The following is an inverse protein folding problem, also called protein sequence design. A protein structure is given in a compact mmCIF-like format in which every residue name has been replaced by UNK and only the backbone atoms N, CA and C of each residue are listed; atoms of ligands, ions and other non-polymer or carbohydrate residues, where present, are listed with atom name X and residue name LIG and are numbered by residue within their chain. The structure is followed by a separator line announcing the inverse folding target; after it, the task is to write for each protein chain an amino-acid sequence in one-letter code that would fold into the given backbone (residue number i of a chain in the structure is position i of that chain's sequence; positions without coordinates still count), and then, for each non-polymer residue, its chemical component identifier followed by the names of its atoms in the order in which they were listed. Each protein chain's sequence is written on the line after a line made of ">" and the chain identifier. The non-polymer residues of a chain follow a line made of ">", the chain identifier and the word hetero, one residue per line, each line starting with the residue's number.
data_IF_276971424987
#
_entry.id   IF_276971424987
#
_cell.length_a   1.000
_cell.length_b   1.000
_cell.length_c   1.000
_cell.angle_alpha   90.00
_cell.angle_beta   90.00
_cell.angle_gamma   90.00
#
_symmetry.space_group_name_H-M   'P 1'
#
loop_
_entity.id
_entity.type
_entity.pdbx_description
1 polymer ?
#
# COMPACT_ATOMS: atom_id res chain seq x y z
N UNK A 1 0.32 7.04 15.80
CA UNK A 1 -1.15 6.84 15.51
C UNK A 1 -1.15 7.14 13.52
N UNK A 2 -2.04 5.90 12.82
CA UNK A 2 -1.97 5.55 11.62
C UNK A 2 -2.30 6.91 10.30
N UNK A 3 -1.97 7.44 9.62
CA UNK A 3 -1.12 8.94 9.41
C UNK A 3 -1.74 8.88 8.03
N UNK A 4 -2.66 9.40 7.19
CA UNK A 4 -2.53 9.25 5.57
C UNK A 4 -0.80 9.28 4.87
N UNK A 5 -0.10 10.52 5.75
CA UNK A 5 1.40 10.81 5.43
C UNK A 5 2.69 9.68 6.34
N UNK A 6 1.97 8.71 6.80
CA UNK A 6 2.65 8.06 7.65
C UNK A 6 3.79 7.23 6.48
N UNK A 7 4.77 7.40 6.79
CA UNK A 7 5.77 6.11 5.83
C UNK A 7 5.27 4.92 5.98
N UNK A 8 5.63 3.65 5.25
CA UNK A 8 5.06 2.31 6.10
C UNK A 8 6.47 2.13 6.62
N UNK A 9 7.37 2.37 6.01
CA UNK A 9 8.53 2.15 6.85
C UNK A 9 9.33 2.96 8.01
N UNK A 10 9.52 4.51 7.58
CA UNK A 10 9.85 5.25 8.99
C UNK A 10 9.01 5.62 10.15
N UNK A 11 7.69 5.47 9.87
CA UNK A 11 6.71 6.12 10.95
C UNK A 11 6.17 4.78 11.50
N UNK A 12 5.86 3.19 10.60
CA UNK A 12 5.43 2.53 11.17
C UNK A 12 6.13 1.04 11.07
N UNK A 13 7.70 1.32 10.78
CA UNK A 13 8.12 0.35 11.20
C UNK A 13 8.14 -1.02 10.13
N UNK A 14 7.38 -0.72 9.19
CA UNK A 14 7.27 -2.10 8.63
C UNK A 14 8.60 -2.59 7.56
N UNK A 15 8.91 -3.67 7.35
CA UNK A 15 9.90 -4.02 6.80
C UNK A 15 9.34 -4.32 5.17
N UNK A 16 10.56 -5.11 4.19
CA UNK A 16 9.78 -5.79 2.72
C UNK A 16 9.17 -6.59 2.57
N UNK A 17 8.93 -7.44 3.75
CA UNK A 17 8.21 -8.55 4.10
C UNK A 17 6.70 -8.00 3.77
N UNK A 18 6.61 -7.06 4.56
CA UNK A 18 5.18 -6.41 5.31
C UNK A 18 4.93 -5.62 4.50
N UNK A 19 5.53 -4.89 3.52
CA UNK A 19 4.84 -4.28 2.14
C UNK A 19 4.15 -5.32 1.63
N UNK A 20 5.19 -6.39 1.03
CA UNK A 20 4.76 -7.09 0.50
C UNK A 20 3.69 -8.42 0.60
N UNK A 21 2.91 -8.60 2.16
CA UNK A 21 1.58 -9.01 2.08
C UNK A 21 0.80 -7.56 2.16
N UNK A 22 0.87 -6.60 2.28
CA UNK A 22 -0.01 -5.46 2.94
C UNK A 22 -0.96 -5.41 1.04
N UNK A 23 0.33 -5.19 0.25
CA UNK A 23 0.28 -5.33 -1.18
C UNK A 23 -0.95 -6.69 -1.16
N UNK A 24 -0.88 -7.81 -1.07
CA UNK A 24 -1.49 -9.41 -1.60
C UNK A 24 -3.08 -8.76 -0.75
N UNK A 25 -2.57 -8.67 0.24
CA UNK A 25 -4.51 -8.20 1.44
C UNK A 25 -5.23 -7.18 0.85
N UNK A 26 -4.70 -5.97 -0.18
CA UNK A 26 -5.20 -5.10 -0.56
C UNK A 26 -5.46 -5.45 -1.77
N UNK A 27 -4.90 -6.40 -2.76
CA UNK A 27 -5.54 -7.26 -3.96
C UNK A 27 -6.27 -8.49 -3.61
N UNK A 28 -6.63 -9.07 -2.47
CA UNK A 28 -7.62 -10.31 -2.41
C UNK A 28 -8.71 -9.07 -1.61
N UNK A 29 -9.01 -8.12 -1.08
CA UNK A 29 -9.98 -7.67 -0.23
C UNK A 29 -10.35 -6.55 -1.23
N UNK A 30 -10.23 -5.94 -2.44
CA UNK A 30 -10.62 -5.06 -3.18
C UNK A 30 -10.77 -5.72 -4.68
N UNK A 31 -10.50 -7.00 -5.07
CA UNK A 31 -10.33 -7.91 -5.93
C UNK A 31 -9.50 -7.13 -7.00
N UNK A 32 -8.18 -6.19 -7.04
CA UNK A 32 -7.67 -5.69 -7.81
C UNK A 32 -6.04 -6.53 -8.04
N UNK A 33 -5.21 -5.77 -9.09
CA UNK A 33 -4.05 -6.39 -9.70
C UNK A 33 -3.18 -5.65 -9.10
N UNK A 34 -2.19 -5.44 -8.07
CA UNK A 34 -1.27 -4.35 -7.82
C UNK A 34 0.63 -4.52 -8.68
N UNK A 35 0.73 -3.78 -9.98
CA UNK A 35 1.73 -4.24 -10.39
C UNK A 35 2.73 -4.04 -9.20
N UNK A 36 4.18 -5.14 -9.55
CA UNK A 36 5.42 -4.41 -8.75
C UNK A 36 5.74 -3.12 -8.45
N UNK A 37 5.86 -2.78 -9.40
CA UNK A 37 6.52 -1.12 -10.10
C UNK A 37 5.45 -0.20 -9.56
N UNK A 38 4.42 -0.70 -9.09
CA UNK A 38 3.20 0.09 -8.64
C UNK A 38 3.37 0.14 -7.20
N UNK A 39 3.52 -1.20 -6.40
CA UNK A 39 3.95 -1.50 -5.29
C UNK A 39 5.25 -0.81 -4.20
N UNK A 40 6.08 -0.45 -5.45
CA UNK A 40 7.67 0.53 -4.99
C UNK A 40 7.45 1.54 -4.81
N UNK A 41 6.45 2.28 -5.39
CA UNK A 41 5.75 3.59 -5.18
C UNK A 41 4.39 3.85 -4.40
N UNK A 42 4.16 2.85 -3.40
CA UNK A 42 3.17 2.88 -2.42
C UNK A 42 4.55 2.97 -0.88
N UNK A 43 4.35 4.20 -0.94
CA UNK A 43 5.43 4.61 0.34
C UNK A 43 4.49 4.76 1.63
N UNK A 44 3.70 5.18 1.52
CA UNK A 44 3.43 5.65 2.63
C UNK A 44 1.79 5.43 2.43
N UNK A 45 0.48 5.52 3.97
CA UNK A 45 -0.78 5.01 3.85
C UNK A 45 -1.50 5.58 3.11
N UNK A 46 -1.57 6.97 2.54
CA UNK A 46 -2.04 8.17 1.66
C UNK A 46 -1.60 7.46 0.08
N UNK A 47 -0.78 7.17 0.16
CA UNK A 47 -0.64 6.56 -1.58
C UNK A 47 -1.45 5.54 -1.95
N UNK A 48 -1.14 4.18 -0.94
CA UNK A 48 -1.56 3.14 -1.24
C UNK A 48 -3.34 3.25 -1.00
N UNK A 49 -3.68 4.07 -0.31
CA UNK A 49 -5.35 5.03 -0.36
C UNK A 49 -5.69 5.15 -2.07
N UNK A 50 -5.18 6.27 -2.45
CA UNK A 50 -5.38 6.75 -3.67
C UNK A 50 -5.06 5.79 -4.95
N UNK A 51 -4.03 5.34 -4.75
CA UNK A 51 -3.80 3.77 -5.74
C UNK A 51 -5.25 2.95 -5.52
N UNK A 52 -5.70 2.51 -4.37
CA UNK A 52 -6.97 1.79 -4.72
C UNK A 52 -8.13 2.89 -5.10
N UNK A 53 -8.42 3.44 -4.45
CA UNK A 53 -9.41 4.96 -5.02
C UNK A 53 -9.52 4.96 -6.80
N UNK A 54 -8.18 4.48 -7.35
CA UNK A 54 -7.73 4.98 -8.83
C UNK A 54 -8.17 3.39 -9.41
N UNK A 55 -7.89 2.43 -9.14
CA UNK A 55 -8.24 1.48 -9.68
C UNK A 55 -9.79 1.13 -9.39
N UNK A 56 -10.61 1.65 -8.51
CA UNK A 56 -11.92 1.01 -8.32
C UNK A 56 -12.60 1.82 -9.28
N UNK A 57 -12.98 2.99 -10.13
CA UNK A 57 -12.81 3.90 -10.77
C UNK A 57 -13.65 2.93 -11.96
#
# INVERSE_FOLDING_TARGET
>A
KVEPKASFIDDLGADSLDIVELVMAFEEEFDVEIPDDAAETIQSVGDAIKFIEEQKK
#
